data_IF_268758581114
#
_entry.id   IF_268758581114
#
_cell.length_a   1.000
_cell.length_b   1.000
_cell.length_c   1.000
_cell.angle_alpha   90.00
_cell.angle_beta   90.00
_cell.angle_gamma   90.00
#
_symmetry.space_group_name_H-M   'P 1'
#
loop_
_entity.id
_entity.type
_entity.pdbx_description
1 polymer ?
#
# COMPACT_ATOMS: atom_id res chain seq x y z
N UNK A 1 3.94 -1.70 4.16
CA UNK A 1 5.25 -2.19 4.95
C UNK A 1 5.44 -3.29 4.25
N UNK A 2 6.15 -3.57 3.56
CA UNK A 2 7.00 -5.36 3.50
C UNK A 2 8.29 -5.57 4.54
N UNK A 3 7.91 -6.24 4.93
CA UNK A 3 8.84 -6.15 6.72
C UNK A 3 9.78 -7.64 7.01
N UNK A 4 10.72 -7.39 6.58
CA UNK A 4 11.48 -8.93 7.00
C UNK A 4 11.75 -9.07 8.41
N UNK A 5 11.54 -10.07 9.32
CA UNK A 5 11.66 -10.32 10.60
C UNK A 5 11.93 -11.56 10.78
N UNK A 6 13.06 -11.90 12.03
CA UNK A 6 13.11 -13.31 12.35
C UNK A 6 12.44 -14.72 12.84
N UNK A 7 11.51 -13.85 13.64
CA UNK A 7 10.17 -14.27 13.27
C UNK A 7 8.79 -13.53 14.00
N UNK A 8 7.56 -14.07 13.81
CA UNK A 8 6.54 -13.23 14.12
C UNK A 8 6.15 -12.52 15.93
N UNK A 9 6.47 -13.34 16.58
CA UNK A 9 7.25 -13.19 18.15
C UNK A 9 7.82 -11.95 18.03
N UNK A 10 8.92 -11.56 17.41
CA UNK A 10 9.78 -10.26 17.63
C UNK A 10 8.99 -9.33 17.38
N UNK A 11 8.47 -9.78 15.67
CA UNK A 11 7.74 -8.73 15.59
C UNK A 11 6.63 -7.79 16.07
N UNK A 12 5.88 -8.70 16.74
CA UNK A 12 4.81 -8.07 17.66
C UNK A 12 5.58 -7.51 19.23
N UNK A 13 7.05 -7.68 19.36
CA UNK A 13 7.38 -7.23 20.31
C UNK A 13 8.08 -5.99 20.09
N UNK A 14 8.58 -5.46 18.45
CA UNK A 14 8.69 -4.23 17.80
C UNK A 14 10.47 -5.11 17.91
N UNK A 15 11.06 -5.98 17.26
CA UNK A 15 12.23 -6.67 17.72
C UNK A 15 12.58 -7.26 16.36
N UNK A 16 14.07 -6.93 15.81
CA UNK A 16 14.71 -8.07 14.65
C UNK A 16 14.04 -8.33 14.06
N UNK A 17 13.55 -6.99 13.30
CA UNK A 17 12.79 -6.57 11.68
C UNK A 17 13.64 -5.53 11.40
N UNK A 18 13.27 -5.50 9.67
CA UNK A 18 13.76 -4.74 8.78
C UNK A 18 12.85 -4.50 7.82
N UNK A 19 12.73 -2.88 7.89
CA UNK A 19 11.47 -2.45 6.88
C UNK A 19 11.91 -2.22 5.65
N UNK A 20 11.44 -3.29 4.62
CA UNK A 20 12.53 -3.30 3.06
C UNK A 20 11.35 -2.35 2.25
N UNK A 21 10.13 -2.24 1.97
CA UNK A 21 9.68 -0.99 1.43
C UNK A 21 8.56 -0.42 2.18
N UNK A 22 8.31 0.72 1.89
CA UNK A 22 6.80 1.51 2.43
C UNK A 22 5.84 2.23 1.02
N UNK A 23 4.80 0.86 1.19
CA UNK A 23 3.73 1.52 -0.32
C UNK A 23 2.44 2.03 0.01
N UNK A 24 2.70 2.53 1.39
CA UNK A 24 1.11 3.42 1.58
C UNK A 24 -0.04 3.17 1.38
N UNK A 25 -1.00 3.77 0.91
CA UNK A 25 -2.75 2.81 1.26
C UNK A 25 -3.09 2.14 -0.23
N UNK A 26 -1.94 2.07 -1.00
CA UNK A 26 -2.34 1.10 -2.32
C UNK A 26 -1.50 0.00 -2.31
N UNK A 27 -1.08 -0.53 -1.26
CA UNK A 27 -0.63 -1.77 -0.71
C UNK A 27 -1.72 -2.89 -0.69
N UNK A 28 -1.51 -3.93 -1.02
CA UNK A 28 -2.63 -4.63 -1.56
C UNK A 28 -1.69 -6.39 -0.50
N UNK A 29 -2.73 -6.85 0.39
CA UNK A 29 -1.68 -7.80 1.19
C UNK A 29 -1.98 -9.05 -0.63
N UNK A 30 0.08 -9.65 0.29
CA UNK A 30 0.66 -10.70 -0.81
C UNK A 30 0.21 -11.92 -0.41
N UNK A 31 -0.28 -12.05 0.45
CA UNK A 31 -0.71 -13.61 0.89
C UNK A 31 -1.69 -14.64 -0.02
N UNK A 32 -2.28 -13.75 -0.68
CA UNK A 32 -3.37 -14.05 -1.56
C UNK A 32 -2.72 -14.84 -3.09
N UNK A 33 -1.75 -14.57 -2.96
CA UNK A 33 -0.94 -14.92 -4.15
C UNK A 33 0.07 -16.38 -4.28
N UNK A 34 -0.20 -16.90 -2.94
CA UNK A 34 0.20 -18.09 -2.73
C UNK A 34 -0.54 -18.87 -2.97
N UNK A 35 0.28 -20.62 -3.45
CA UNK A 35 -0.40 -21.78 -3.90
C UNK A 35 -1.57 -21.99 -2.94
N UNK A 36 -2.63 -22.28 -3.17
CA UNK A 36 -4.24 -22.95 -2.79
C UNK A 36 -5.02 -22.26 -2.38
N UNK A 37 -4.73 -20.89 -2.56
CA UNK A 37 -5.57 -19.77 -2.33
C UNK A 37 -6.59 -19.89 -3.68
N UNK A 38 -7.91 -19.74 -3.42
CA UNK A 38 -9.26 -19.68 -4.78
C UNK A 38 -9.34 -17.95 -4.91
N UNK A 39 -9.63 -18.02 -6.31
CA UNK A 39 -10.24 -16.71 -6.74
C UNK A 39 -11.05 -16.28 -5.74
N UNK A 40 -12.47 -17.19 -5.27
CA UNK A 40 -13.04 -16.59 -4.53
C UNK A 40 -12.35 -16.02 -3.00
N UNK A 41 -11.61 -16.63 -2.59
CA UNK A 41 -10.60 -16.99 -1.37
C UNK A 41 -10.12 -15.03 -1.65
N UNK A 42 -9.27 -14.80 -2.76
CA UNK A 42 -8.45 -13.63 -3.14
C UNK A 42 -9.25 -12.77 -3.07
N UNK A 43 -10.44 -12.58 -3.37
CA UNK A 43 -11.13 -11.68 -3.24
C UNK A 43 -12.43 -11.15 -2.08
N UNK A 44 -12.06 -12.34 -0.97
CA UNK A 44 -12.66 -12.15 0.17
C UNK A 44 -11.36 -11.15 1.11
N UNK A 45 -10.45 -11.38 0.44
CA UNK A 45 -9.02 -11.14 1.35
C UNK A 45 -9.15 -9.51 0.80
N UNK A 46 -8.83 -9.29 -0.16
CA UNK A 46 -8.70 -8.01 -1.19
C UNK A 46 -10.20 -6.94 -0.37
N UNK A 47 -11.84 -7.50 -0.44
CA UNK A 47 -12.63 -7.20 0.20
C UNK A 47 -12.42 -6.71 1.73
N UNK A 48 -11.67 -8.11 2.33
CA UNK A 48 -11.66 -7.25 4.25
C UNK A 48 -10.13 -6.15 3.91
N UNK A 49 -9.11 -6.38 3.20
CA UNK A 49 -8.38 -4.99 3.28
C UNK A 49 -9.29 -3.63 2.77
N UNK A 50 -10.08 -3.69 1.77
CA UNK A 50 -10.47 -2.50 1.54
C UNK A 50 -11.72 -1.91 2.75
N UNK A 51 -12.07 -3.10 3.65
CA UNK A 51 -13.03 -2.68 4.44
C UNK A 51 -12.29 -2.28 5.23
N UNK A 52 -10.87 -2.08 5.90
CA UNK A 52 -9.99 -2.36 6.86
C UNK A 52 -9.64 -0.62 6.33
N UNK A 53 -9.21 -0.12 4.80
CA UNK A 53 -9.09 0.53 4.71
C UNK A 53 -10.20 2.04 4.84
N UNK A 54 -11.28 1.52 4.08
CA UNK A 54 -12.04 2.41 4.64
C UNK A 54 -12.79 3.28 5.75
N UNK A 55 -12.90 2.06 6.88
CA UNK A 55 -12.90 2.09 8.71
C UNK A 55 -11.85 3.35 8.90
N UNK A 56 -10.70 3.54 8.51
CA UNK A 56 -9.40 3.88 9.29
C UNK A 56 -9.64 5.19 8.73
N UNK A 57 -10.28 5.33 7.04
CA UNK A 57 -10.71 6.49 6.51
C UNK A 57 -11.48 7.36 6.95
N UNK A 58 -12.84 6.50 7.41
CA UNK A 58 -14.05 7.47 8.36
C UNK A 58 -13.55 7.91 9.59
N UNK A 59 -12.25 7.00 10.60
CA UNK A 59 -12.07 7.49 11.58
C UNK A 59 -10.71 8.77 11.41
N UNK A 60 -10.33 8.60 10.55
CA UNK A 60 -9.54 9.60 9.95
C UNK A 60 -10.68 11.19 9.79
N UNK A 61 -11.31 11.04 9.36
CA UNK A 61 -12.25 12.18 8.51
C UNK A 61 -13.15 12.68 10.30
N UNK A 62 -13.35 11.59 11.14
CA UNK A 62 -13.98 12.29 12.41
C UNK A 62 -13.03 12.89 13.06
N UNK A 63 -12.05 12.43 13.30
CA UNK A 63 -10.68 13.20 13.62
C UNK A 63 -10.19 14.72 12.75
N UNK A 64 -11.22 15.42 11.72
CA UNK A 64 -11.24 16.56 10.83
C UNK A 64 -9.82 16.24 9.72
N UNK A 65 -9.88 15.15 9.43
CA UNK A 65 -8.61 14.98 8.06
C UNK A 65 -9.91 15.27 6.84
N UNK A 66 -9.34 16.02 6.05
CA UNK A 66 -10.27 15.97 4.98
C UNK A 66 -9.48 15.59 4.03
N UNK A 67 -10.43 14.69 2.68
CA UNK A 67 -9.54 14.66 1.44
C UNK A 67 -9.38 15.55 1.04
N UNK A 68 -7.83 14.94 -0.01
CA UNK A 68 -7.75 16.12 -1.28
C UNK A 68 -9.00 16.48 -2.05
N UNK A 69 -9.64 17.60 -2.42
CA UNK A 69 -10.06 18.10 -4.00
C UNK A 69 -9.48 17.36 -4.83
N UNK A 70 -10.44 16.60 -5.74
CA UNK A 70 -10.19 15.90 -7.03
C UNK A 70 -8.87 16.15 -7.96
N UNK A 71 -9.15 17.99 -8.13
CA UNK A 71 -8.31 19.11 -8.53
C UNK A 71 -6.90 18.75 -8.18
N UNK A 72 -6.92 18.75 -6.89
CA UNK A 72 -5.21 18.80 -5.87
C UNK A 72 -4.45 16.78 -6.62
N UNK A 73 -5.71 16.12 -6.55
CA UNK A 73 -4.96 15.14 -6.78
C UNK A 73 -4.55 14.38 -7.83
N UNK A 74 -5.30 15.34 -8.55
CA UNK A 74 -5.63 14.79 -10.19
C UNK A 74 -3.80 16.01 -10.67
N UNK A 75 -3.45 16.58 -10.42
CA UNK A 75 -2.02 17.36 -10.07
C UNK A 75 -0.58 16.31 -10.00
N UNK A 76 -0.94 15.45 -8.10
CA UNK A 76 -0.11 14.99 -7.87
C UNK A 76 0.10 13.86 -9.31
N UNK A 77 -0.99 13.18 -9.29
CA UNK A 77 -0.82 11.67 -10.14
C UNK A 77 -0.17 12.37 -11.66
N UNK A 78 -0.26 13.58 -12.44
CA UNK A 78 0.22 14.07 -13.37
C UNK A 78 1.45 14.06 -12.99
N UNK A 79 2.13 15.11 -12.16
CA UNK A 79 3.47 15.14 -11.38
C UNK A 79 3.56 13.59 -11.19
N UNK A 80 3.55 12.39 -11.02
CA UNK A 80 4.14 11.45 -10.73
C UNK A 80 4.55 10.78 -11.95
N UNK A 81 3.36 10.50 -12.72
CA UNK A 81 3.52 10.21 -13.79
C UNK A 81 4.53 11.01 -14.94
N UNK A 82 4.65 11.92 -14.70
CA UNK A 82 6.10 12.59 -15.48
C UNK A 82 7.17 12.14 -14.95
N UNK A 83 7.11 11.92 -13.67
CA UNK A 83 8.57 11.46 -12.72
C UNK A 83 8.83 10.38 -13.44
N UNK A 84 8.03 9.45 -13.30
CA UNK A 84 8.55 8.57 -14.21
C UNK A 84 8.49 7.85 -15.53
N UNK A 85 8.01 8.89 -16.01
CA UNK A 85 8.25 9.09 -17.50
C UNK A 85 10.19 9.13 -17.51
N UNK A 86 10.17 10.70 -16.92
CA UNK A 86 11.77 10.63 -16.97
C UNK A 86 12.69 9.72 -16.51
N UNK A 87 12.08 9.00 -15.12
CA UNK A 87 13.02 7.93 -15.14
C UNK A 87 13.17 7.20 -15.67
N UNK A 88 12.19 6.26 -16.59
CA UNK A 88 11.99 5.42 -17.79
C UNK A 88 13.15 6.15 -18.61
N UNK A 89 13.39 7.29 -19.22
CA UNK A 89 14.05 7.74 -20.00
C UNK A 89 15.40 8.18 -19.71
N UNK A 90 15.91 7.96 -18.28
CA UNK A 90 16.90 8.12 -17.82
C UNK A 90 17.65 6.42 -17.56
N UNK A 91 16.72 5.48 -17.33
CA UNK A 91 17.36 4.12 -17.58
C UNK A 91 17.52 3.48 -18.70
N UNK A 92 17.34 3.93 -19.65
CA UNK A 92 17.03 3.78 -21.39
C UNK A 92 18.69 4.61 -21.68
N UNK A 93 19.54 5.27 -20.73
CA UNK A 93 20.91 5.48 -21.19
C UNK A 93 21.88 4.67 -20.71
N UNK A 94 21.41 4.10 -19.58
CA UNK A 94 22.47 3.31 -19.22
C UNK A 94 22.45 1.80 -19.79
#
# INVERSE_FOLDING_TARGET
YDIMCNSIEDLKQGKNFSILEYNGCGAEPNHFYDTGYTLIGAYREILKHWKALYEICEYNRSLGVKPWPYKKGRRFLNKTNELFRIMREADKRI
#
